data_IF_969945894888
#
_entry.id   IF_969945894888
#
_cell.length_a   1.000
_cell.length_b   1.000
_cell.length_c   1.000
_cell.angle_alpha   90.00
_cell.angle_beta   90.00
_cell.angle_gamma   90.00
#
_symmetry.space_group_name_H-M   'P 1'
#
loop_
_entity.id
_entity.type
_entity.pdbx_description
1 polymer ?
#
# COMPACT_ATOMS: atom_id res chain seq x y z
N UNK A 1 -38.80 6.11 11.69
CA UNK A 1 -38.81 6.42 10.04
C UNK A 1 -37.67 7.55 10.02
N UNK A 2 -36.01 6.29 9.69
CA UNK A 2 -35.09 7.25 9.78
C UNK A 2 -34.88 7.45 8.38
N UNK A 3 -33.86 9.26 8.04
CA UNK A 3 -34.06 9.20 6.79
C UNK A 3 -32.97 8.64 5.83
N UNK A 4 -33.45 8.05 4.85
CA UNK A 4 -32.52 7.29 3.91
C UNK A 4 -31.39 8.56 3.52
N UNK A 5 -30.32 8.08 3.58
CA UNK A 5 -29.01 8.27 3.11
C UNK A 5 -28.84 8.00 1.64
N UNK A 6 -29.29 8.04 0.32
CA UNK A 6 -29.34 7.86 -0.84
C UNK A 6 -27.69 8.52 -1.14
N UNK A 7 -27.00 7.70 -1.47
CA UNK A 7 -25.68 8.04 -2.03
C UNK A 7 -26.21 8.23 -3.52
N UNK A 8 -25.65 9.50 -3.82
CA UNK A 8 -26.06 9.81 -5.42
C UNK A 8 -25.18 8.79 -6.41
N UNK A 9 -25.55 8.33 -7.57
CA UNK A 9 -24.98 7.60 -8.39
C UNK A 9 -23.81 8.42 -9.55
N UNK A 10 -23.20 7.66 -9.49
CA UNK A 10 -21.75 7.72 -9.60
C UNK A 10 -22.09 8.60 -11.28
N UNK A 11 -22.40 9.44 -11.79
CA UNK A 11 -22.36 10.18 -13.09
C UNK A 11 -20.79 9.43 -13.67
N UNK A 12 -20.72 8.88 -14.65
CA UNK A 12 -19.71 7.67 -15.66
C UNK A 12 -20.16 9.18 -16.60
N UNK A 13 -19.07 10.57 -16.31
CA UNK A 13 -18.70 11.49 -17.67
C UNK A 13 -18.01 10.83 -18.98
N UNK A 14 -18.79 11.00 -20.26
CA UNK A 14 -17.74 10.69 -21.44
C UNK A 14 -16.38 11.31 -21.76
N UNK A 15 -15.90 11.33 -22.23
CA UNK A 15 -14.17 11.20 -22.37
C UNK A 15 -13.50 11.81 -21.44
N UNK A 16 -12.57 11.13 -20.61
CA UNK A 16 -11.38 11.36 -19.96
C UNK A 16 -9.71 11.18 -20.80
N UNK A 17 -10.12 11.29 -22.05
CA UNK A 17 -8.94 10.50 -22.89
C UNK A 17 -8.05 12.32 -23.11
N UNK A 18 -9.20 13.22 -23.58
CA UNK A 18 -8.43 14.49 -23.64
C UNK A 18 -7.32 14.86 -23.01
N UNK A 19 -7.20 15.42 -21.71
CA UNK A 19 -6.42 15.25 -20.64
C UNK A 19 -6.00 14.45 -19.35
N UNK A 20 -4.68 13.83 -19.36
CA UNK A 20 -4.74 12.53 -18.85
C UNK A 20 -3.97 13.50 -17.53
N UNK A 21 -4.24 12.31 -16.58
CA UNK A 21 -4.41 12.44 -15.01
C UNK A 21 -2.54 13.35 -14.83
N UNK A 22 -1.67 12.85 -15.26
CA UNK A 22 -0.58 12.91 -15.12
C UNK A 22 0.44 13.02 -16.77
N UNK A 23 1.49 13.48 -16.24
CA UNK A 23 2.14 13.49 -18.04
C UNK A 23 3.90 13.08 -17.78
N UNK A 24 4.55 12.41 -18.47
CA UNK A 24 5.99 12.07 -17.66
C UNK A 24 7.20 13.16 -18.55
N UNK A 25 7.73 13.74 -17.70
CA UNK A 25 8.89 15.12 -17.95
C UNK A 25 10.21 14.51 -17.32
N UNK A 26 10.75 15.17 -17.95
CA UNK A 26 12.28 15.20 -17.57
C UNK A 26 12.31 16.01 -16.31
N UNK A 27 12.98 15.63 -15.30
CA UNK A 27 13.64 16.24 -13.92
C UNK A 27 14.65 16.29 -13.97
N UNK A 28 15.49 17.57 -13.22
CA UNK A 28 16.95 17.81 -12.70
C UNK A 28 17.00 17.22 -11.85
N UNK A 29 18.24 16.18 -12.33
CA UNK A 29 18.93 15.55 -11.05
C UNK A 29 18.19 14.07 -11.21
N UNK A 30 16.93 13.84 -11.27
CA UNK A 30 15.96 12.88 -11.08
C UNK A 30 15.60 12.23 -12.74
N UNK A 31 16.44 12.33 -13.76
CA UNK A 31 16.25 11.58 -15.57
C UNK A 31 14.46 12.32 -15.82
N UNK A 32 14.07 10.84 -15.59
CA UNK A 32 11.91 11.11 -16.20
C UNK A 32 11.72 11.20 -14.94
N UNK A 33 10.57 11.84 -14.68
CA UNK A 33 9.94 11.96 -13.25
C UNK A 33 8.02 11.89 -13.92
N UNK A 34 7.39 11.12 -13.58
CA UNK A 34 5.86 11.62 -13.23
C UNK A 34 5.23 12.79 -12.87
N UNK A 35 4.66 14.06 -13.28
CA UNK A 35 3.76 14.78 -12.47
C UNK A 35 2.23 14.86 -12.92
N UNK A 36 1.34 15.55 -11.98
CA UNK A 36 0.16 15.62 -12.23
C UNK A 36 0.26 16.84 -12.78
N UNK A 37 -1.08 16.90 -14.23
CA UNK A 37 -1.95 18.32 -14.64
C UNK A 37 -2.93 18.98 -14.31
N UNK A 38 -3.64 18.30 -12.90
CA UNK A 38 -4.74 18.67 -12.22
C UNK A 38 -4.22 18.31 -10.82
N UNK A 39 -5.61 18.71 -10.13
CA UNK A 39 -5.62 18.12 -8.65
C UNK A 39 -6.20 17.05 -8.92
N UNK A 40 -5.77 16.38 -7.99
CA UNK A 40 -6.14 14.71 -7.65
C UNK A 40 -6.19 14.34 -6.13
N UNK A 41 -7.12 13.82 -6.10
CA UNK A 41 -7.92 13.59 -4.47
C UNK A 41 -7.39 12.25 -4.35
N UNK A 42 -7.28 12.01 -2.85
CA UNK A 42 -6.84 10.38 -2.23
C UNK A 42 -8.47 9.50 -2.56
N UNK A 43 -7.43 8.14 -3.15
CA UNK A 43 -8.67 7.38 -3.87
C UNK A 43 -8.25 6.92 -5.02
N UNK A 44 -8.24 8.20 -5.56
CA UNK A 44 -8.16 8.17 -7.36
C UNK A 44 -6.98 7.24 -7.78
N UNK A 45 -7.64 6.08 -8.67
CA UNK A 45 -6.67 4.99 -9.24
C UNK A 45 -6.09 5.78 -10.39
N UNK A 46 -4.69 5.44 -10.81
CA UNK A 46 -3.73 6.62 -11.60
C UNK A 46 -3.18 5.69 -12.53
N UNK A 47 -2.76 4.40 -12.10
CA UNK A 47 -1.88 3.74 -12.98
C UNK A 47 -2.47 2.56 -13.12
N UNK A 48 -2.69 1.57 -13.57
CA UNK A 48 -2.85 -0.18 -13.57
C UNK A 48 -2.39 -0.06 -15.12
N UNK A 49 -1.66 -1.57 -14.40
CA UNK A 49 -0.56 -1.67 -15.91
C UNK A 49 0.05 -3.50 -15.75
N UNK A 50 -0.49 -4.07 -16.80
CA UNK A 50 -0.14 -5.74 -16.48
C UNK A 50 1.71 -5.37 -17.03
N UNK A 51 2.51 -6.63 -16.69
CA UNK A 51 3.89 -6.37 -16.29
C UNK A 51 3.90 -6.51 -18.05
N UNK A 52 5.26 -5.66 -18.37
CA UNK A 52 5.94 -5.64 -19.71
C UNK A 52 6.59 -7.26 -19.15
N UNK A 53 7.15 -7.58 -18.43
CA UNK A 53 8.60 -8.56 -18.57
C UNK A 53 7.76 -9.21 -16.60
N UNK A 54 8.07 -10.37 -16.74
CA UNK A 54 8.31 -10.83 -15.45
C UNK A 54 9.90 -11.59 -14.74
N UNK A 55 10.44 -11.82 -13.57
CA UNK A 55 11.15 -12.45 -13.72
C UNK A 55 11.00 -13.90 -13.48
N UNK A 56 9.95 -14.58 -13.63
CA UNK A 56 9.61 -15.60 -13.12
C UNK A 56 10.19 -17.12 -14.13
N UNK A 57 10.53 -16.79 -15.12
CA UNK A 57 11.14 -17.53 -16.05
C UNK A 57 12.69 -17.29 -16.04
N UNK A 58 13.29 -16.75 -14.56
CA UNK A 58 14.79 -16.11 -14.60
C UNK A 58 15.45 -17.07 -13.61
N UNK A 59 15.23 -17.74 -13.37
CA UNK A 59 15.70 -18.87 -12.19
C UNK A 59 17.33 -19.10 -12.03
N UNK A 60 18.21 -18.88 -13.53
CA UNK A 60 19.52 -18.96 -13.71
C UNK A 60 20.36 -18.02 -13.89
N UNK A 61 21.37 -17.58 -12.39
CA UNK A 61 21.79 -16.21 -12.42
C UNK A 61 22.81 -16.10 -13.68
N UNK A 62 23.20 -17.54 -13.93
CA UNK A 62 24.08 -17.31 -15.32
C UNK A 62 23.84 -17.10 -16.52
N UNK A 63 22.79 -17.41 -16.90
CA UNK A 63 21.93 -17.19 -17.85
C UNK A 63 21.11 -16.25 -18.04
N UNK A 64 20.82 -15.58 -17.23
CA UNK A 64 19.72 -14.42 -16.77
C UNK A 64 19.78 -13.18 -17.83
N UNK A 65 20.73 -12.64 -17.97
CA UNK A 65 20.74 -11.63 -19.11
C UNK A 65 20.37 -12.41 -20.86
N UNK A 66 20.96 -13.24 -21.14
CA UNK A 66 20.84 -13.95 -22.39
C UNK A 66 19.02 -14.61 -22.25
N UNK A 67 18.75 -15.05 -21.26
CA UNK A 67 17.25 -15.07 -20.95
C UNK A 67 16.66 -14.10 -21.37
N UNK A 68 16.84 -12.90 -20.49
CA UNK A 68 16.60 -11.49 -21.19
C UNK A 68 16.15 -11.06 -22.13
N UNK A 69 17.04 -10.84 -22.81
CA UNK A 69 17.65 -10.94 -24.56
C UNK A 69 16.47 -11.40 -25.37
N UNK A 70 16.22 -13.46 -24.81
CA UNK A 70 15.34 -13.98 -25.80
C UNK A 70 14.02 -13.16 -25.72
N UNK A 71 13.84 -13.00 -24.12
CA UNK A 71 12.27 -12.18 -23.78
C UNK A 71 11.66 -11.47 -24.81
N UNK A 72 12.99 -10.42 -23.96
CA UNK A 72 12.83 -9.12 -24.96
C UNK A 72 12.74 -8.93 -26.36
N UNK A 73 13.35 -9.80 -27.13
CA UNK A 73 13.08 -9.77 -28.62
C UNK A 73 11.82 -10.77 -28.83
N UNK A 74 11.10 -10.92 -28.32
CA UNK A 74 10.17 -12.00 -28.27
C UNK A 74 8.55 -10.59 -28.22
N UNK A 75 9.18 -9.48 -27.37
CA UNK A 75 8.02 -8.61 -27.36
C UNK A 75 7.94 -7.90 -28.53
N UNK A 76 6.57 -6.98 -28.51
CA UNK A 76 6.69 -5.72 -29.45
C UNK A 76 7.39 -4.50 -29.55
N UNK A 77 7.87 -4.01 -30.87
CA UNK A 77 8.82 -2.98 -30.41
C UNK A 77 8.88 -2.10 -29.90
N UNK A 78 7.60 -1.74 -29.90
CA UNK A 78 7.13 -0.51 -28.46
C UNK A 78 7.45 -0.90 -26.86
N UNK A 79 7.40 -2.23 -26.60
CA UNK A 79 7.64 -2.49 -25.55
C UNK A 79 9.19 -2.81 -25.35
N UNK A 80 9.65 -3.17 -26.25
CA UNK A 80 11.07 -3.09 -26.11
C UNK A 80 11.89 -1.85 -26.20
N UNK A 81 11.18 -1.00 -26.73
CA UNK A 81 11.73 0.98 -25.99
C UNK A 81 11.36 1.05 -25.38
N UNK A 82 10.60 0.72 -24.83
CA UNK A 82 10.04 1.16 -23.10
C UNK A 82 10.87 0.60 -21.98
N UNK A 83 11.41 -0.65 -22.02
CA UNK A 83 11.68 -1.14 -21.32
C UNK A 83 13.45 -0.52 -21.24
N UNK A 84 13.92 -0.83 -22.73
CA UNK A 84 15.46 0.02 -22.64
C UNK A 84 15.34 1.33 -22.10
N UNK A 85 14.22 2.03 -22.38
CA UNK A 85 14.47 3.41 -21.80
C UNK A 85 13.69 3.67 -20.33
N UNK A 86 14.14 2.69 -19.57
CA UNK A 86 13.91 2.70 -18.09
C UNK A 86 15.46 3.12 -17.72
N UNK A 87 15.30 3.37 -16.22
CA UNK A 87 16.52 3.65 -15.80
C UNK A 87 17.55 2.56 -15.75
N UNK A 88 18.49 2.56 -15.41
CA UNK A 88 19.81 1.69 -15.11
C UNK A 88 20.46 2.38 -14.09
N UNK A 89 20.78 1.94 -12.44
CA UNK A 89 21.55 2.32 -12.14
C UNK A 89 22.86 2.31 -12.12
N UNK A 90 22.99 1.30 -12.74
CA UNK A 90 24.56 0.36 -12.83
C UNK A 90 25.50 0.32 -14.23
N UNK A 91 25.61 1.79 -15.11
CA UNK A 91 25.45 2.05 -16.32
C UNK A 91 27.19 1.18 -16.37
N UNK A 92 27.70 1.05 -17.60
CA UNK A 92 29.13 0.23 -17.78
C UNK A 92 29.54 -1.22 -16.86
N UNK A 93 28.46 -1.35 -16.11
CA UNK A 93 28.72 -2.27 -15.25
C UNK A 93 28.12 -3.63 -16.05
N UNK A 94 27.99 -5.07 -16.52
CA UNK A 94 28.08 -5.89 -17.29
C UNK A 94 26.46 -6.63 -17.09
N UNK A 95 25.95 -6.79 -17.81
CA UNK A 95 24.64 -7.22 -17.96
C UNK A 95 23.73 -5.84 -17.71
N UNK A 96 23.27 -5.49 -18.77
CA UNK A 96 22.85 -4.42 -18.92
C UNK A 96 20.95 -4.61 -18.79
N UNK A 97 20.82 -5.53 -19.42
CA UNK A 97 19.39 -5.57 -19.34
C UNK A 97 18.85 -6.15 -18.09
N UNK A 98 19.88 -6.99 -16.95
CA UNK A 98 19.56 -7.58 -15.31
C UNK A 98 19.83 -5.98 -14.79
N UNK A 99 20.64 -5.09 -15.21
CA UNK A 99 20.32 -4.41 -14.18
C UNK A 99 19.48 -2.89 -14.44
N UNK A 100 18.67 -3.01 -15.71
CA UNK A 100 17.59 -2.17 -15.63
C UNK A 100 16.43 -3.14 -14.44
N UNK A 101 16.23 -4.73 -14.46
CA UNK A 101 15.25 -5.22 -13.55
C UNK A 101 15.52 -4.60 -12.27
N UNK A 102 17.01 -4.98 -11.66
CA UNK A 102 17.45 -4.46 -10.54
C UNK A 102 16.97 -2.76 -10.03
N UNK A 103 16.77 -2.29 -10.94
CA UNK A 103 16.65 -1.07 -10.72
C UNK A 103 15.20 -0.23 -10.85
N UNK A 104 14.23 -1.28 -11.56
CA UNK A 104 12.42 -1.09 -11.62
C UNK A 104 11.84 -2.12 -11.84
N UNK A 105 12.35 -3.35 -10.52
CA UNK A 105 11.29 -4.32 -10.64
C UNK A 105 10.37 -4.34 -9.28
N UNK A 106 9.01 -4.55 -9.37
CA UNK A 106 8.17 -4.43 -7.82
C UNK A 106 7.79 -5.85 -8.35
N UNK A 107 7.56 -5.92 -6.99
CA UNK A 107 7.44 -7.50 -6.59
C UNK A 107 5.80 -8.11 -6.84
N UNK A 108 5.22 -9.05 -7.40
CA UNK A 108 4.39 -9.36 -7.75
C UNK A 108 3.15 -9.49 -6.80
N UNK A 109 2.81 -8.70 -5.59
CA UNK A 109 2.77 -9.42 -4.28
C UNK A 109 3.65 -9.20 -3.23
N UNK A 110 2.99 -9.13 -2.15
CA UNK A 110 3.53 -9.22 -0.92
C UNK A 110 5.07 -10.16 -0.33
N UNK A 111 4.87 -11.19 -0.60
CA UNK A 111 5.91 -12.00 -0.71
C UNK A 111 6.36 -13.11 -1.80
N UNK A 112 6.09 -12.08 -2.50
CA UNK A 112 6.17 -13.18 -4.26
C UNK A 112 7.64 -13.05 -4.37
N UNK A 113 8.38 -14.03 -4.68
CA UNK A 113 9.81 -14.05 -5.24
C UNK A 113 10.27 -13.43 -7.01
N UNK A 114 8.66 -13.31 -7.14
CA UNK A 114 8.77 -12.55 -8.77
C UNK A 114 8.57 -11.07 -8.76
N UNK A 115 9.42 -10.70 -9.51
CA UNK A 115 9.58 -8.96 -10.09
C UNK A 115 8.74 -8.70 -11.16
N UNK A 116 8.04 -8.13 -11.27
CA UNK A 116 7.28 -7.26 -12.42
C UNK A 116 7.99 -5.65 -13.15
N UNK A 117 8.09 -5.67 -14.41
CA UNK A 117 8.57 -4.50 -15.07
C UNK A 117 7.41 -4.02 -15.77
N UNK A 118 7.48 -2.52 -15.52
CA UNK A 118 6.07 -1.92 -16.04
C UNK A 118 6.58 -0.70 -17.11
N UNK A 119 5.55 -0.35 -18.06
CA UNK A 119 6.62 0.34 -18.78
C UNK A 119 6.29 1.73 -18.46
N UNK A 120 5.09 1.99 -17.46
CA UNK A 120 4.77 3.66 -17.14
C UNK A 120 5.20 3.61 -15.10
N UNK A 121 4.30 2.77 -15.04
CA UNK A 121 4.90 2.48 -13.49
C UNK A 121 6.21 2.23 -13.10
N UNK A 122 7.28 2.15 -13.36
CA UNK A 122 8.56 1.74 -13.08
C UNK A 122 9.17 3.16 -13.42
N UNK A 123 9.03 4.17 -13.89
CA UNK A 123 9.30 5.87 -13.66
C UNK A 123 8.48 6.53 -12.63
N UNK A 124 8.04 5.72 -12.01
CA UNK A 124 7.47 6.75 -10.69
C UNK A 124 8.36 7.02 -9.78
N UNK A 125 9.08 7.69 -9.40
CA UNK A 125 10.23 8.18 -8.69
C UNK A 125 9.90 8.03 -6.83
N UNK A 126 11.07 7.95 -6.39
CA UNK A 126 11.34 7.59 -4.90
C UNK A 126 10.70 8.77 -4.02
N UNK A 127 9.67 8.58 -2.94
CA UNK A 127 9.28 9.78 -1.70
C UNK A 127 9.92 9.00 -0.72
N UNK A 128 9.86 8.67 0.33
CA UNK A 128 10.06 9.02 1.63
C UNK A 128 8.69 9.49 2.35
N UNK A 129 8.22 10.72 1.65
CA UNK A 129 6.44 10.97 2.22
C UNK A 129 5.79 10.53 0.91
N UNK A 130 5.84 9.68 0.26
CA UNK A 130 5.48 9.35 -1.48
C UNK A 130 3.53 9.99 -1.23
N UNK A 131 3.22 10.10 -2.21
CA UNK A 131 1.64 10.93 -3.02
C UNK A 131 1.00 9.54 -3.45
N UNK A 132 1.90 8.32 -3.63
CA UNK A 132 0.83 7.33 -3.62
C UNK A 132 1.52 6.00 -3.00
N UNK A 133 0.48 5.45 -3.49
CA UNK A 133 0.71 4.07 -2.65
C UNK A 133 0.65 2.43 -4.07
N UNK A 134 0.98 1.83 -4.25
CA UNK A 134 1.39 0.63 -5.24
C UNK A 134 1.07 -0.76 -4.78
N UNK A 135 0.31 -1.22 -5.68
CA UNK A 135 0.08 -2.73 -5.00
C UNK A 135 0.17 -3.84 -6.21
N UNK A 136 -0.01 -5.26 -5.95
CA UNK A 136 -0.45 -5.89 -7.18
C UNK A 136 -1.68 -6.45 -6.62
N UNK A 137 -2.57 -6.89 -8.14
CA UNK A 137 -3.94 -6.71 -7.99
C UNK A 137 -4.01 -8.43 -8.56
N UNK A 138 -3.98 -9.32 -7.94
CA UNK A 138 -3.81 -10.75 -8.68
C UNK A 138 -5.29 -11.00 -8.82
N UNK A 139 -6.39 -10.45 -8.89
CA UNK A 139 -7.23 -10.75 -9.68
C UNK A 139 -7.60 -10.09 -11.00
N UNK A 140 -6.89 -9.01 -11.17
CA UNK A 140 -6.71 -8.39 -11.99
C UNK A 140 -5.16 -8.34 -12.54
N UNK A 141 -4.59 -9.37 -12.16
CA UNK A 141 -3.13 -9.25 -13.04
C UNK A 141 -2.67 -8.29 -13.07
N UNK A 142 -2.44 -6.91 -12.67
CA UNK A 142 -2.53 -5.67 -12.62
C UNK A 142 -1.44 -5.07 -11.69
N UNK A 143 -0.85 -4.50 -12.12
CA UNK A 143 -0.12 -3.23 -10.91
C UNK A 143 -0.67 -2.50 -10.94
N UNK A 144 -1.27 -1.68 -9.58
CA UNK A 144 -2.18 -0.61 -9.49
C UNK A 144 -1.40 0.19 -8.88
N UNK A 145 -1.71 1.89 -9.22
CA UNK A 145 -1.13 2.93 -8.58
C UNK A 145 -2.50 3.83 -7.84
N UNK A 146 -2.55 4.37 -6.69
CA UNK A 146 -3.62 5.06 -6.24
C UNK A 146 -3.02 6.20 -5.45
N UNK A 147 -3.30 7.19 -5.32
CA UNK A 147 -3.21 8.44 -4.76
C UNK A 147 -3.73 8.25 -3.16
N UNK A 148 -2.84 8.61 -2.12
CA UNK A 148 -2.71 8.40 -0.79
C UNK A 148 -2.88 9.41 -0.39
N UNK A 149 -2.66 11.17 -0.67
CA UNK A 149 -2.98 12.28 -0.05
C UNK A 149 -3.20 13.34 -1.30
N UNK A 150 -4.22 14.74 -1.40
CA UNK A 150 -3.77 15.03 -2.21
C UNK A 150 -2.84 16.11 -3.22
N UNK A 151 -2.42 15.73 -4.41
CA UNK A 151 -1.59 15.84 -5.46
C UNK A 151 -1.76 16.96 -6.46
N UNK A 152 -1.54 18.27 -6.12
CA UNK A 152 -1.45 19.72 -7.19
C UNK A 152 -0.87 19.89 -8.07
N UNK A 153 -1.44 20.54 -9.06
CA UNK A 153 -0.76 20.43 -10.55
C UNK A 153 0.29 20.67 -10.25
N UNK A 154 1.60 20.28 -11.46
CA UNK A 154 2.83 20.20 -11.24
C UNK A 154 3.71 19.80 -10.47
N UNK A 155 3.59 18.82 -9.23
CA UNK A 155 3.63 17.98 -8.13
C UNK A 155 3.81 16.97 -8.78
N UNK A 156 5.19 16.42 -8.54
CA UNK A 156 5.24 14.80 -8.58
C UNK A 156 4.81 13.91 -7.83
N UNK A 157 4.50 13.14 -9.10
CA UNK A 157 3.68 11.73 -8.63
C UNK A 157 5.06 10.01 -8.03
N UNK A 158 5.41 10.23 -6.74
CA UNK A 158 5.86 9.56 -6.39
C UNK A 158 5.61 8.25 -5.31
N UNK A 159 6.21 7.27 -5.29
CA UNK A 159 6.27 6.07 -4.26
C UNK A 159 7.11 5.80 -3.20
N UNK A 160 6.87 5.10 -2.83
CA UNK A 160 8.01 4.25 -1.57
C UNK A 160 8.62 3.32 -2.36
N UNK A 161 9.91 3.39 -2.55
CA UNK A 161 10.48 2.30 -2.87
C UNK A 161 11.15 0.94 -1.95
N UNK A 162 10.72 1.33 -0.52
CA UNK A 162 10.71 0.80 0.91
C UNK A 162 9.16 -0.45 0.92
N UNK A 163 9.75 -1.44 0.41
CA UNK A 163 8.92 -2.58 1.13
C UNK A 163 8.62 -2.48 2.62
N UNK A 164 8.11 -1.79 3.39
CA UNK A 164 7.38 -1.53 4.63
C UNK A 164 6.47 -2.91 4.67
N UNK A 165 6.67 -4.23 4.21
CA UNK A 165 5.97 -5.80 4.56
C UNK A 165 6.94 -5.96 5.45
N UNK A 166 8.23 -6.12 5.80
CA UNK A 166 8.95 -6.71 6.80
C UNK A 166 10.26 -6.01 7.35
N UNK A 167 9.95 -5.35 8.77
CA UNK A 167 11.11 -5.45 9.91
C UNK A 167 11.59 -4.02 10.23
N UNK A 168 11.45 -3.34 10.08
CA UNK A 168 12.40 -1.86 9.32
C UNK A 168 12.01 -0.55 10.29
N UNK A 169 10.62 -0.09 10.71
CA UNK A 169 9.99 0.42 12.15
C UNK A 169 10.15 -0.47 13.49
N UNK A 170 11.06 0.24 14.49
CA UNK A 170 11.21 -0.04 15.77
C UNK A 170 10.29 -0.53 16.45
N UNK A 171 8.68 -0.08 16.37
CA UNK A 171 7.60 0.01 16.80
C UNK A 171 7.29 -1.44 15.97
N UNK A 172 6.97 -1.85 15.20
CA UNK A 172 6.64 -3.03 14.20
C UNK A 172 7.51 -4.59 15.09
N UNK A 173 8.88 -4.09 15.13
CA UNK A 173 9.81 -5.04 16.17
C UNK A 173 9.48 -5.12 17.62
N UNK A 174 8.68 -4.11 18.10
CA UNK A 174 7.75 -4.31 19.47
C UNK A 174 6.72 -5.02 19.59
N UNK A 175 6.15 -4.91 18.59
CA UNK A 175 4.93 -5.49 18.44
C UNK A 175 4.85 -7.17 17.88
N UNK A 176 6.44 -7.13 17.11
CA UNK A 176 6.44 -8.79 16.92
C UNK A 176 7.15 -9.27 17.92
N UNK A 177 7.35 -8.83 18.92
CA UNK A 177 7.68 -9.70 20.27
C UNK A 177 6.55 -9.80 20.85
N UNK A 178 5.55 -11.01 20.77
CA UNK A 178 5.03 -11.42 20.99
C UNK A 178 4.98 -11.16 22.89
N UNK A 179 5.82 -11.62 23.57
CA UNK A 179 6.51 -11.81 24.94
C UNK A 179 5.73 -10.03 25.47
N UNK A 180 6.21 -9.44 24.98
CA UNK A 180 6.09 -7.59 25.06
C UNK A 180 4.56 -7.73 25.13
N UNK A 181 3.68 -7.61 24.27
CA UNK A 181 2.43 -7.67 23.77
C UNK A 181 1.36 -8.51 24.62
N UNK A 182 1.87 -9.60 25.24
CA UNK A 182 1.36 -10.10 26.16
C UNK A 182 1.61 -9.79 28.04
N UNK A 183 2.84 -9.33 28.27
CA UNK A 183 2.92 -8.59 29.55
C UNK A 183 2.64 -7.17 29.81
N UNK A 184 2.55 -6.24 28.95
CA UNK A 184 2.42 -4.85 28.88
C UNK A 184 1.13 -4.34 27.52
N UNK A 185 0.44 -4.95 27.07
CA UNK A 185 -0.24 -4.56 26.47
C UNK A 185 -0.68 -2.87 26.21
N UNK A 186 -1.09 -2.53 27.30
CA UNK A 186 -1.74 -1.52 27.29
C UNK A 186 -0.39 -0.33 26.71
N UNK A 187 1.09 -0.40 26.88
CA UNK A 187 2.16 0.24 26.67
C UNK A 187 2.82 -0.04 25.39
N UNK A 188 2.15 -1.50 24.75
CA UNK A 188 2.62 -1.33 23.32
C UNK A 188 1.30 -0.66 22.47
N UNK A 189 -0.19 -1.05 22.52
CA UNK A 189 -1.19 0.22 22.52
C UNK A 189 -0.67 1.79 22.07
N UNK A 190 -0.29 2.03 23.49
CA UNK A 190 -0.11 3.53 23.59
C UNK A 190 1.43 3.76 22.82
N UNK A 191 2.42 2.65 22.28
CA UNK A 191 3.16 3.15 21.19
C UNK A 191 2.97 3.53 19.58
N UNK A 192 1.92 2.38 19.45
CA UNK A 192 0.70 3.07 18.33
C UNK A 192 0.31 3.83 18.47
N UNK A 193 -0.55 4.62 19.35
CA UNK A 193 -1.01 5.90 19.19
C UNK A 193 0.20 7.03 19.36
N UNK A 194 1.38 6.69 19.90
CA UNK A 194 2.43 8.01 19.48
C UNK A 194 2.84 7.97 18.11
N UNK A 195 2.78 6.48 17.53
CA UNK A 195 2.98 6.58 16.17
C UNK A 195 2.38 7.18 15.22
N UNK A 196 0.55 6.96 15.95
CA UNK A 196 -0.70 7.35 14.83
C UNK A 196 0.03 8.85 14.92
N UNK A 197 -0.08 9.93 16.18
CA UNK A 197 0.19 11.28 16.02
C UNK A 197 1.06 11.81 15.10
N UNK A 198 2.77 11.09 15.55
CA UNK A 198 3.67 11.09 14.49
C UNK A 198 3.41 11.14 12.94
N UNK A 199 2.53 9.98 12.49
CA UNK A 199 2.19 9.59 11.15
C UNK A 199 1.32 11.25 10.96
N UNK A 200 0.28 11.33 11.68
CA UNK A 200 -0.76 12.63 11.38
C UNK A 200 0.52 13.95 11.02
N UNK A 201 1.21 14.04 12.02
CA UNK A 201 2.02 15.87 12.34
C UNK A 201 3.03 15.75 11.18
N UNK A 202 4.23 14.52 10.57
CA UNK A 202 4.55 14.56 9.13
C UNK A 202 4.21 14.28 7.91
N UNK A 203 2.54 14.30 8.26
CA UNK A 203 1.61 13.56 6.63
C UNK A 203 1.70 12.64 6.28
N UNK A 204 2.49 11.29 6.86
CA UNK A 204 2.84 10.35 6.44
C UNK A 204 0.76 9.28 5.80
N UNK A 205 0.67 9.26 4.61
CA UNK A 205 -0.69 8.86 4.73
C UNK A 205 -0.61 7.24 3.29
N UNK A 206 0.84 6.84 3.47
CA UNK A 206 1.12 5.24 2.69
C UNK A 206 0.77 4.27 3.45
N UNK A 207 1.18 3.06 3.15
CA UNK A 207 0.78 1.63 3.44
C UNK A 207 1.67 1.82 5.23
N UNK A 208 2.48 2.75 5.28
CA UNK A 208 2.52 2.29 7.33
C UNK A 208 1.07 2.89 8.05
N UNK A 209 0.34 3.52 7.74
CA UNK A 209 -0.49 3.64 8.27
C UNK A 209 -1.22 2.90 8.57
N UNK A 210 -1.73 1.97 7.53
CA UNK A 210 -2.59 1.00 7.33
C UNK A 210 -2.22 -0.37 8.43
N UNK A 211 -1.11 -0.80 8.06
CA UNK A 211 0.14 -1.09 9.17
C UNK A 211 -0.62 -1.06 10.62
N UNK A 212 0.14 0.02 10.83
CA UNK A 212 -0.30 0.61 11.72
C UNK A 212 -1.66 0.58 12.56
N UNK A 213 -2.63 0.00 11.88
CA UNK A 213 -4.11 0.06 12.47
C UNK A 213 -4.19 -1.40 12.34
N UNK A 214 -3.06 -1.81 11.49
CA UNK A 214 -3.42 -3.51 11.80
C UNK A 214 -2.64 -4.07 12.73
N UNK A 215 -1.61 -3.89 13.09
CA UNK A 215 -0.95 -4.11 14.52
C UNK A 215 -1.94 -3.67 16.23
N UNK A 216 -2.43 -2.50 15.44
CA UNK A 216 -3.38 -2.27 17.20
C UNK A 216 -4.55 -3.19 17.00
N UNK A 217 -4.90 -3.69 15.96
CA UNK A 217 -5.78 -4.50 15.47
C UNK A 217 -5.67 -6.04 16.30
N UNK A 218 -4.64 -6.32 15.93
CA UNK A 218 -3.74 -7.82 16.32
C UNK A 218 -3.51 -7.64 18.01
N UNK A 219 -3.32 -6.80 18.56
CA UNK A 219 -3.33 -6.32 19.90
C UNK A 219 -4.56 -6.63 20.92
N UNK A 220 -5.34 -5.91 20.01
CA UNK A 220 -6.99 -5.87 21.04
C UNK A 220 -7.34 -7.37 20.64
N UNK A 221 -7.38 -7.56 19.58
CA UNK A 221 -8.06 -9.13 19.55
C UNK A 221 -6.97 -10.42 20.34
N UNK A 222 -6.11 -10.37 20.41
CA UNK A 222 -4.58 -11.13 21.22
C UNK A 222 -5.67 -11.20 22.76
N UNK A 223 -5.91 -9.89 23.15
CA UNK A 223 -6.87 -9.85 24.78
C UNK A 223 -7.98 -9.96 24.83
N UNK A 224 -9.17 -10.31 23.35
CA UNK A 224 -10.33 -10.49 23.69
C UNK A 224 -11.15 -9.42 23.78
N UNK A 225 -10.54 -8.20 23.29
CA UNK A 225 -10.93 -6.62 23.16
C UNK A 225 -11.81 -6.62 21.25
N UNK A 226 -13.12 -7.31 21.52
CA UNK A 226 -13.26 -7.23 20.06
C UNK A 226 -14.06 -6.40 19.59
N UNK A 227 -14.77 -5.35 20.65
CA UNK A 227 -15.10 -4.09 20.35
C UNK A 227 -13.96 -3.11 19.88
N UNK A 228 -12.88 -2.97 19.99
CA UNK A 228 -11.76 -2.14 19.71
C UNK A 228 -11.12 -2.64 18.20
N UNK A 229 -11.09 -4.10 18.72
CA UNK A 229 -10.55 -4.60 17.19
C UNK A 229 -11.22 -4.78 16.42
N UNK A 230 -12.63 -4.39 16.12
CA UNK A 230 -13.29 -4.31 14.57
C UNK A 230 -13.65 -2.74 14.53
N UNK A 231 -13.20 -1.97 15.06
CA UNK A 231 -13.19 -0.47 14.80
C UNK A 231 -11.29 -0.67 13.91
N UNK A 232 -10.34 -1.16 14.78
CA UNK A 232 -9.17 -0.57 14.23
C UNK A 232 -9.19 -1.77 12.45
N UNK A 233 -10.05 -3.09 12.48
CA UNK A 233 -9.93 -3.72 11.38
C UNK A 233 -10.85 -2.79 10.49
N UNK A 234 -11.90 -1.77 10.73
CA UNK A 234 -12.80 -1.21 9.55
C UNK A 234 -11.42 -0.14 9.17
N UNK A 235 -10.60 0.56 10.18
CA UNK A 235 -9.47 1.79 9.99
C UNK A 235 -8.33 0.72 9.33
N UNK A 236 -8.23 -0.34 9.32
CA UNK A 236 -7.20 -1.00 8.31
C UNK A 236 -8.27 -1.33 7.21
N UNK A 237 -9.08 -1.31 6.86
CA UNK A 237 -9.68 -1.59 5.76
C UNK A 237 -9.64 -0.16 4.73
N UNK A 238 -10.58 0.50 5.41
CA UNK A 238 -10.10 2.11 5.03
C UNK A 238 -8.74 2.53 4.50
N UNK A 239 -7.83 2.23 4.81
CA UNK A 239 -6.39 2.60 4.62
C UNK A 239 -6.04 1.38 3.16
N UNK A 240 -6.71 0.20 3.08
CA UNK A 240 -6.59 -0.64 1.86
C UNK A 240 -7.00 -0.61 0.67
N UNK A 241 -8.35 0.09 0.69
CA UNK A 241 -9.44 0.66 0.40
C UNK A 241 -8.97 1.78 -0.31
N UNK A 242 -8.26 2.95 0.30
CA UNK A 242 -7.50 4.58 0.28
C UNK A 242 -6.03 3.66 -0.79
N UNK A 243 -5.02 3.00 -0.66
CA UNK A 243 -4.22 2.73 -1.30
C UNK A 243 -3.81 1.59 -2.33
N UNK A 244 -5.30 0.65 -2.56
CA UNK A 244 -5.21 -0.56 -3.13
C UNK A 244 -6.25 -1.03 -3.97
N UNK A 245 -7.19 -0.35 -3.44
CA UNK A 245 -8.87 -0.30 -4.45
C UNK A 245 -9.65 -1.09 -3.40
N UNK A 246 -10.85 -1.18 -3.76
CA UNK A 246 -12.00 -2.28 -2.74
C UNK A 246 -11.90 -3.87 -3.12
N UNK A 247 -11.51 -3.78 -4.31
CA UNK A 247 -10.98 -5.35 -4.73
C UNK A 247 -10.06 -6.01 -4.20
N UNK A 248 -9.42 -5.44 -3.69
CA UNK A 248 -8.09 -5.73 -3.34
C UNK A 248 -8.24 -6.81 -2.82
N UNK A 249 -7.45 -7.43 -2.20
CA UNK A 249 -6.94 -9.03 -1.10
C UNK A 249 -7.24 -8.74 0.08
N UNK A 250 -6.49 -7.42 0.50
CA UNK A 250 -6.33 -6.90 1.78
C UNK A 250 -7.64 -5.90 1.94
N UNK A 251 -8.32 -5.23 1.30
CA UNK A 251 -9.53 -4.79 1.50
C UNK A 251 -10.73 -5.92 1.97
N UNK A 252 -10.78 -6.98 1.42
CA UNK A 252 -11.50 -8.12 1.47
C UNK A 252 -11.22 -8.79 2.92
N UNK A 253 -10.28 -9.07 3.02
CA UNK A 253 -9.61 -10.21 4.25
C UNK A 253 -9.79 -8.71 5.02
N UNK A 254 -9.30 -7.62 5.39
CA UNK A 254 -10.30 -6.83 6.27
C UNK A 254 -11.68 -6.43 6.70
N UNK A 255 -12.14 -6.78 5.84
CA UNK A 255 -13.59 -7.00 5.88
C UNK A 255 -14.59 -8.06 6.64
N UNK A 256 -13.60 -9.30 6.69
CA UNK A 256 -13.99 -10.00 7.16
C UNK A 256 -13.10 -10.05 8.79
N UNK A 257 -12.49 -9.37 9.38
CA UNK A 257 -12.28 -9.20 10.23
C UNK A 257 -12.73 -8.49 11.13
N UNK A 258 -12.95 -7.17 10.50
CA UNK A 258 -13.77 -6.19 10.50
C UNK A 258 -15.41 -6.59 11.43
N UNK A 259 -16.30 -7.91 10.64
CA UNK A 259 -17.31 -8.12 10.98
C UNK A 259 -17.12 -9.04 11.94
N UNK A 260 -15.84 -10.38 11.90
CA UNK A 260 -15.51 -10.59 12.95
C UNK A 260 -14.12 -11.20 13.08
N UNK A 261 -13.78 -10.36 14.53
CA UNK A 261 -11.78 -10.19 14.89
C UNK A 261 -11.90 -11.81 15.13
N UNK A 262 -12.32 -12.60 15.64
CA UNK A 262 -11.94 -14.07 16.23
C UNK A 262 -11.79 -14.70 14.45
N UNK A 263 -11.86 -14.16 13.59
CA UNK A 263 -11.31 -15.33 12.45
C UNK A 263 -9.97 -14.57 11.60
N UNK A 264 -9.26 -14.09 12.47
CA UNK A 264 -7.98 -13.76 12.20
C UNK A 264 -7.11 -14.57 13.76
N UNK A 265 -5.78 -14.96 12.87
CA UNK A 265 -5.24 -15.62 14.53
C UNK A 265 -4.35 -15.49 15.35
N UNK A 266 -4.62 -13.78 15.52
CA UNK A 266 -4.20 -13.35 16.42
C UNK A 266 -5.30 -13.39 17.93
N UNK A 267 -6.49 -13.75 17.08
CA UNK A 267 -7.41 -13.87 18.56
C UNK A 267 -7.04 -15.19 19.12
N UNK A 268 -7.12 -14.57 20.88
CA UNK A 268 -7.00 -15.33 21.94
C UNK A 268 -5.30 -15.48 22.07
N UNK A 269 -5.36 -15.77 23.20
CA UNK A 269 -3.74 -15.55 24.10
C UNK A 269 -4.10 -15.23 25.59
N UNK A 270 -5.14 -13.56 25.72
CA UNK A 270 -5.80 -13.15 27.00
C UNK A 270 -7.37 -12.89 26.59
N UNK A 271 -7.67 -12.81 28.01
CA UNK A 271 -8.93 -12.03 28.15
C UNK A 271 -8.89 -11.15 28.96
N UNK A 272 -8.10 -10.47 29.15
CA UNK A 272 -7.78 -9.14 30.11
C UNK A 272 -8.64 -8.00 29.74
N UNK A 273 -9.15 -7.58 28.49
CA UNK A 273 -9.65 -6.74 28.04
C UNK A 273 -11.07 -6.91 27.20
N UNK A 274 -11.37 -8.14 27.51
CA UNK A 274 -12.52 -8.78 26.88
C UNK A 274 -13.97 -7.91 26.50
N UNK A 275 -14.33 -7.87 25.06
CA UNK A 275 -15.45 -7.17 24.93
C UNK A 275 -16.04 -7.88 23.92
N UNK A 276 -17.43 -7.39 23.42
CA UNK A 276 -17.99 -7.91 22.12
C UNK A 276 -18.01 -6.73 21.08
N UNK A 277 -18.32 -7.23 19.68
CA UNK A 277 -18.45 -6.16 18.56
C UNK A 277 -19.56 -5.20 19.19
N UNK A 278 -20.63 -5.74 19.52
CA UNK A 278 -21.89 -4.87 19.75
C UNK A 278 -21.43 -4.04 21.01
N UNK A 279 -20.51 -3.76 21.82
CA UNK A 279 -19.71 -2.59 22.53
C UNK A 279 -19.10 -1.80 21.96
N UNK A 280 -19.26 -1.33 21.05
CA UNK A 280 -18.38 -0.48 20.12
C UNK A 280 -19.66 1.10 21.04
N UNK A 281 -19.13 1.56 21.45
CA UNK A 281 -19.91 3.11 21.82
C UNK A 281 -20.47 4.23 20.63
N UNK A 282 -21.92 4.35 20.89
CA UNK A 282 -22.59 4.92 19.71
C UNK A 282 -22.61 6.44 19.47
N UNK A 283 -22.47 7.30 20.96
CA UNK A 283 -23.25 7.62 21.60
C UNK A 283 -21.60 8.71 22.14
N UNK A 284 -20.64 8.48 21.49
CA UNK A 284 -19.30 9.71 21.81
C UNK A 284 -19.16 10.45 21.49
N UNK A 285 -18.67 11.77 21.39
CA UNK A 285 -17.79 12.50 20.29
C UNK A 285 -17.04 11.96 19.65
N UNK A 286 -15.87 12.72 18.72
CA UNK A 286 -14.70 12.25 17.90
C UNK A 286 -13.37 12.26 19.26
N UNK A 287 -13.35 12.98 19.99
CA UNK A 287 -12.54 13.37 21.19
C UNK A 287 -12.42 12.30 22.22
N UNK A 288 -13.71 11.57 22.60
CA UNK A 288 -13.66 10.65 23.85
C UNK A 288 -14.26 9.22 22.89
N UNK A 289 -14.81 9.38 21.56
CA UNK A 289 -14.38 8.59 20.74
C UNK A 289 -12.90 7.19 20.35
N UNK A 290 -12.21 8.52 20.52
CA UNK A 290 -10.52 8.14 19.87
C UNK A 290 -10.17 7.78 21.38
N UNK A 291 -10.34 8.24 22.69
CA UNK A 291 -9.81 8.18 24.02
C UNK A 291 -9.85 6.87 23.84
N UNK A 292 -11.27 6.48 23.83
CA UNK A 292 -11.99 5.01 24.27
C UNK A 292 -11.00 4.34 23.36
N UNK A 293 -10.99 4.60 21.66
CA UNK A 293 -10.40 3.65 21.16
C UNK A 293 -9.17 3.36 21.46
N UNK A 294 -8.05 4.00 21.85
CA UNK A 294 -6.47 4.03 22.60
C UNK A 294 -6.44 3.62 23.93
N UNK A 295 -7.47 3.39 24.69
CA UNK A 295 -7.68 3.37 26.14
C UNK A 295 -6.85 4.48 27.15
N UNK A 296 -6.93 5.74 26.56
CA UNK A 296 -6.74 6.81 27.27
C UNK A 296 -7.69 7.61 28.03
#
# INVERSE_FOLDING_TARGET
MAPSFETPPRETTPNDDENPLWEIKPIPGKGQGVLATRFITPGTLLFHEKPLLTTETLSDPSTTEKDLARLLRALPKESQRAYLSLHNNYPGQGSPLTNIIRSNAYPLGPSSPIGGIFATISRINHSCLPTTQHSWNEKRQEFVVYAVRDIHPGEEITTSYHNFSNSSVPVHCAIGDAETVMKTPEKVLGTCRKLETIYREEGIQDQRVGRLYWDAFQICNRHGDLARASVFARKYRERKVLGEGEDSAGAEEALVFMRDPRKDDSYGGSQRWRSGVEDVPKDLNEVDFEKWLWRE
#
